data_IF_307558694280
#
_entry.id   IF_307558694280
#
_cell.length_a   1.000
_cell.length_b   1.000
_cell.length_c   1.000
_cell.angle_alpha   90.00
_cell.angle_beta   90.00
_cell.angle_gamma   90.00
#
_symmetry.space_group_name_H-M   'P 1'
#
loop_
_entity.id
_entity.type
_entity.pdbx_description
1 polymer ?
#
# COMPACT_ATOMS: atom_id res chain seq x y z
N UNK A 1 2.00 -32.14 -60.06
CA UNK A 1 1.08 -32.68 -59.20
C UNK A 1 1.68 -32.46 -57.58
N UNK A 2 2.30 -31.28 -57.32
CA UNK A 2 3.36 -30.80 -55.99
C UNK A 2 2.41 -29.67 -55.28
N UNK A 3 1.56 -28.75 -56.03
CA UNK A 3 1.39 -27.66 -55.76
C UNK A 3 0.22 -27.73 -54.72
N UNK A 4 -0.76 -28.34 -54.86
CA UNK A 4 -1.97 -28.82 -54.31
C UNK A 4 -1.74 -29.52 -52.28
N UNK A 5 -0.51 -30.50 -52.98
CA UNK A 5 0.39 -31.27 -51.53
C UNK A 5 0.91 -29.94 -50.78
N UNK A 6 1.51 -28.87 -51.40
CA UNK A 6 2.51 -27.75 -51.00
C UNK A 6 1.00 -26.65 -50.06
N UNK A 7 0.03 -26.43 -51.20
CA UNK A 7 -1.08 -25.38 -50.58
C UNK A 7 -1.57 -26.20 -49.46
N UNK A 8 -2.35 -27.55 -49.10
CA UNK A 8 -2.93 -27.70 -47.73
C UNK A 8 -1.57 -27.86 -46.65
N UNK A 9 -0.23 -28.03 -46.90
CA UNK A 9 0.76 -27.87 -45.76
C UNK A 9 0.88 -26.66 -45.43
N UNK A 10 0.63 -25.11 -46.38
CA UNK A 10 1.27 -23.94 -46.27
C UNK A 10 -0.44 -23.81 -45.33
N UNK A 11 -1.87 -24.16 -45.49
CA UNK A 11 -2.82 -23.86 -44.83
C UNK A 11 -2.61 -24.29 -43.47
N UNK A 12 -2.20 -25.65 -43.01
CA UNK A 12 -2.03 -25.92 -42.34
C UNK A 12 -0.87 -25.87 -41.34
N UNK A 13 -0.06 -24.95 -41.78
CA UNK A 13 1.01 -24.12 -41.03
C UNK A 13 0.54 -23.13 -40.75
N UNK A 14 -0.29 -22.41 -41.43
CA UNK A 14 -0.74 -20.89 -40.92
C UNK A 14 -1.73 -21.30 -40.30
N UNK A 15 -2.70 -22.38 -40.25
CA UNK A 15 -3.66 -22.37 -39.08
C UNK A 15 -3.05 -22.75 -37.81
N UNK A 16 -1.91 -23.55 -37.74
CA UNK A 16 -0.95 -24.10 -36.48
C UNK A 16 -0.59 -22.57 -36.09
N UNK A 17 0.10 -21.98 -36.95
CA UNK A 17 0.33 -20.70 -36.61
C UNK A 17 -0.27 -19.46 -35.79
N UNK A 18 -1.44 -19.14 -36.41
CA UNK A 18 -2.63 -19.14 -35.34
C UNK A 18 -2.55 -19.09 -34.17
N UNK A 19 -2.88 -20.63 -34.05
CA UNK A 19 -3.22 -20.95 -32.98
C UNK A 19 -1.96 -20.91 -31.80
N UNK A 20 -0.78 -21.34 -32.28
CA UNK A 20 0.46 -21.28 -31.41
C UNK A 20 0.79 -19.65 -30.98
N UNK A 21 0.39 -18.75 -31.88
CA UNK A 21 0.24 -17.01 -31.50
C UNK A 21 -1.17 -17.01 -30.66
N UNK A 22 -2.21 -17.36 -30.46
CA UNK A 22 -3.17 -17.14 -29.40
C UNK A 22 -2.62 -17.78 -28.32
N UNK A 23 -1.97 -19.09 -28.46
CA UNK A 23 -1.65 -19.31 -26.99
C UNK A 23 -0.77 -18.82 -26.50
N UNK A 24 0.32 -17.82 -27.10
CA UNK A 24 1.18 -17.16 -26.65
C UNK A 24 0.60 -15.79 -25.93
N UNK A 25 -0.29 -15.03 -27.04
CA UNK A 25 -1.06 -14.18 -26.44
C UNK A 25 -1.25 -14.52 -24.78
N UNK A 26 -2.47 -15.59 -24.94
CA UNK A 26 -3.10 -15.51 -23.43
C UNK A 26 -1.78 -15.80 -22.17
N UNK A 27 -0.98 -16.61 -22.34
CA UNK A 27 0.34 -16.84 -21.44
C UNK A 27 0.82 -15.10 -21.35
N UNK A 28 1.31 -14.48 -22.32
CA UNK A 28 2.02 -13.18 -21.96
C UNK A 28 0.75 -12.05 -21.13
N UNK A 29 -0.45 -12.32 -21.72
CA UNK A 29 -1.42 -11.30 -21.26
C UNK A 29 -1.60 -11.80 -19.44
N UNK A 30 -1.36 -13.42 -19.08
CA UNK A 30 -1.17 -13.53 -17.49
C UNK A 30 0.03 -13.69 -17.26
N UNK A 31 1.15 -13.40 -17.93
CA UNK A 31 2.25 -12.94 -17.51
C UNK A 31 2.39 -11.46 -16.93
N UNK A 32 1.97 -10.78 -18.00
CA UNK A 32 1.51 -9.06 -17.86
C UNK A 32 0.81 -8.71 -16.42
N UNK A 33 -0.34 -9.59 -16.27
CA UNK A 33 -1.14 -9.13 -15.17
C UNK A 33 -0.69 -9.59 -14.08
N UNK A 34 0.24 -10.42 -13.86
CA UNK A 34 1.20 -11.33 -12.75
C UNK A 34 1.97 -10.13 -12.25
N UNK A 35 3.03 -9.50 -13.39
CA UNK A 35 3.81 -8.41 -13.09
C UNK A 35 3.27 -7.53 -12.32
N UNK A 36 2.34 -6.80 -13.57
CA UNK A 36 1.34 -5.74 -13.02
C UNK A 36 1.18 -5.61 -11.39
N UNK A 37 0.51 -6.76 -10.94
CA UNK A 37 0.10 -6.85 -9.41
C UNK A 37 1.09 -6.92 -8.67
N UNK A 38 2.57 -7.84 -9.29
CA UNK A 38 3.62 -7.68 -8.21
C UNK A 38 4.47 -6.14 -8.15
N UNK A 39 4.49 -5.55 -9.36
CA UNK A 39 4.64 -4.11 -9.39
C UNK A 39 4.40 -2.74 -8.39
N UNK A 40 2.76 -3.21 -8.15
CA UNK A 40 1.93 -2.83 -7.34
C UNK A 40 2.29 -2.85 -6.09
N UNK A 41 2.44 -4.47 -5.45
CA UNK A 41 2.95 -4.58 -4.12
C UNK A 41 4.51 -4.06 -3.96
N UNK A 42 5.15 -3.79 -4.85
CA UNK A 42 6.46 -3.49 -4.27
C UNK A 42 6.46 -1.82 -4.43
N UNK A 43 5.98 -1.25 -5.44
CA UNK A 43 5.52 0.15 -5.03
C UNK A 43 5.00 0.48 -3.41
N UNK A 44 3.74 -0.14 -3.23
CA UNK A 44 3.61 -0.06 -1.91
C UNK A 44 4.16 -0.40 -1.12
N UNK A 45 5.21 -1.50 -0.83
CA UNK A 45 6.39 -2.09 0.13
C UNK A 45 7.24 -0.54 0.17
N UNK A 46 8.09 -0.27 -0.87
CA UNK A 46 8.66 0.74 -0.90
C UNK A 46 8.25 2.08 -0.02
N UNK A 47 7.01 2.15 -0.18
CA UNK A 47 6.04 3.55 0.18
C UNK A 47 6.03 3.57 1.63
N UNK A 48 5.95 2.14 2.28
CA UNK A 48 5.68 1.53 3.87
C UNK A 48 6.85 1.41 4.02
N UNK A 49 8.00 0.83 3.51
CA UNK A 49 9.47 1.36 4.13
C UNK A 49 10.11 2.68 4.58
N UNK A 50 9.28 3.63 3.97
CA UNK A 50 9.87 5.18 3.79
C UNK A 50 9.27 5.61 5.14
N UNK A 51 8.20 4.86 5.73
CA UNK A 51 7.40 5.72 7.09
C UNK A 51 8.60 5.15 8.53
N UNK A 52 8.91 4.00 8.28
CA UNK A 52 9.86 3.92 9.57
C UNK A 52 11.73 4.16 9.00
N UNK A 53 11.76 4.12 7.60
CA UNK A 53 13.13 4.83 7.39
C UNK A 53 13.27 6.17 7.79
N UNK A 54 11.83 7.04 7.61
CA UNK A 54 12.04 8.38 7.98
C UNK A 54 12.75 8.88 9.73
N UNK A 55 12.40 7.80 10.65
CA UNK A 55 12.24 7.27 12.29
C UNK A 55 13.85 7.32 12.20
N UNK A 56 14.67 6.33 11.49
CA UNK A 56 15.84 6.02 11.73
C UNK A 56 17.22 7.15 10.54
N UNK A 57 15.94 7.85 9.77
CA UNK A 57 17.18 8.48 8.71
C UNK A 57 17.31 10.11 9.96
N UNK A 58 16.60 10.48 10.34
CA UNK A 58 16.02 11.65 11.14
C UNK A 58 16.14 11.83 12.43
N UNK A 59 17.13 12.25 13.43
CA UNK A 59 17.54 11.97 14.58
C UNK A 59 16.44 13.25 15.27
N UNK A 60 15.91 13.91 14.73
CA UNK A 60 15.26 15.37 15.34
C UNK A 60 14.01 14.28 15.13
N UNK A 61 13.25 13.85 14.35
CA UNK A 61 12.18 13.16 14.43
C UNK A 61 11.88 12.56 15.29
N UNK A 62 12.79 11.54 15.77
CA UNK A 62 13.18 10.68 16.59
C UNK A 62 13.15 11.25 18.39
N UNK A 63 13.49 12.13 18.47
CA UNK A 63 13.49 13.10 19.21
C UNK A 63 12.18 14.04 19.63
N UNK A 64 10.95 14.21 18.88
CA UNK A 64 10.18 14.33 18.87
C UNK A 64 9.13 13.51 19.16
N UNK A 65 9.64 12.13 18.54
CA UNK A 65 8.51 11.23 18.83
C UNK A 65 8.69 10.71 20.62
N UNK A 66 10.08 11.21 21.00
CA UNK A 66 10.27 10.59 22.37
C UNK A 66 9.68 11.43 23.63
N UNK A 67 9.60 12.71 22.81
CA UNK A 67 9.09 13.99 23.80
C UNK A 67 7.78 13.82 24.27
N UNK A 68 7.13 13.51 22.75
CA UNK A 68 5.54 13.35 22.78
C UNK A 68 5.29 12.06 23.75
N UNK A 69 6.03 11.08 23.28
CA UNK A 69 5.75 9.93 24.59
C UNK A 69 6.14 10.08 25.89
N UNK A 70 7.21 11.00 26.61
CA UNK A 70 7.37 11.16 27.74
C UNK A 70 6.28 12.20 28.43
N UNK A 71 5.37 12.86 27.73
CA UNK A 71 4.39 13.80 27.48
C UNK A 71 4.87 15.15 28.18
N UNK A 72 5.87 15.38 27.46
CA UNK A 72 6.74 16.66 27.55
C UNK A 72 5.89 17.53 25.98
N UNK A 73 5.59 18.86 26.59
CA UNK A 73 5.13 19.72 25.66
C UNK A 73 5.91 20.43 24.46
N UNK A 74 5.25 19.63 22.91
CA UNK A 74 5.95 19.72 22.13
C UNK A 74 5.81 21.32 21.66
N UNK A 75 6.57 22.22 20.78
CA UNK A 75 6.42 23.68 20.74
C UNK A 75 5.72 23.16 19.46
N UNK A 76 5.17 24.53 18.83
CA UNK A 76 4.51 24.70 17.58
C UNK A 76 5.00 23.82 16.43
N UNK A 77 6.29 24.15 16.04
CA UNK A 77 7.31 23.33 14.99
C UNK A 77 7.32 22.02 15.13
N UNK A 78 7.24 21.58 16.55
CA UNK A 78 7.22 19.51 16.83
C UNK A 78 6.40 19.37 16.57
N UNK A 79 5.28 20.08 16.51
CA UNK A 79 3.60 19.87 16.52
C UNK A 79 3.44 19.38 14.98
N UNK A 80 3.93 20.42 14.00
CA UNK A 80 3.67 20.41 13.42
C UNK A 80 3.92 19.30 12.12
N UNK A 81 5.55 19.16 12.73
CA UNK A 81 6.42 18.08 12.24
C UNK A 81 5.85 16.55 12.46
N UNK A 82 5.10 16.65 13.37
CA UNK A 82 4.67 15.15 14.00
C UNK A 82 2.92 15.06 13.71
N UNK A 83 2.55 15.90 13.53
CA UNK A 83 1.00 15.88 12.72
C UNK A 83 0.84 15.80 11.32
N UNK A 84 2.13 16.23 10.77
CA UNK A 84 2.56 15.75 9.39
C UNK A 84 2.93 14.22 9.04
N UNK A 85 4.01 14.21 10.02
CA UNK A 85 4.46 12.53 10.12
C UNK A 85 3.02 11.29 10.22
N UNK A 86 2.46 11.68 11.32
CA UNK A 86 1.03 10.90 11.87
C UNK A 86 0.29 10.40 10.27
N UNK A 87 -0.14 12.09 9.64
CA UNK A 87 -1.02 12.41 8.54
C UNK A 87 -0.45 11.18 7.38
N UNK A 88 1.36 10.67 7.02
CA UNK A 88 1.73 10.30 6.65
C UNK A 88 1.37 8.63 7.03
N UNK A 89 1.47 8.35 8.21
CA UNK A 89 1.11 6.95 8.84
C UNK A 89 -0.19 6.34 8.20
N UNK A 90 -1.34 7.18 8.46
CA UNK A 90 -2.57 6.99 8.53
C UNK A 90 -2.83 6.63 6.37
N UNK A 91 -2.36 7.47 6.06
CA UNK A 91 -2.34 7.29 4.48
C UNK A 91 -1.97 5.92 4.10
N UNK A 92 -0.89 5.65 4.52
CA UNK A 92 0.18 4.52 4.00
C UNK A 92 -0.81 3.29 5.16
N UNK A 93 -1.80 3.83 5.73
CA UNK A 93 -2.45 2.27 6.39
C UNK A 93 -3.93 2.20 5.54
N UNK A 94 -4.42 3.81 4.94
CA UNK A 94 -5.35 3.68 4.06
C UNK A 94 -5.13 2.92 2.86
N UNK A 95 -3.47 3.08 2.15
CA UNK A 95 -3.33 2.07 1.21
C UNK A 95 -3.14 0.89 1.43
N UNK A 96 -2.95 0.37 2.61
CA UNK A 96 -2.31 -0.88 2.90
C UNK A 96 -3.75 -1.41 3.22
N UNK A 97 -4.92 -0.52 3.72
CA UNK A 97 -6.39 -1.07 3.90
C UNK A 97 -7.05 -1.48 2.23
N UNK A 98 -6.64 -0.46 1.42
CA UNK A 98 -7.70 -0.93 0.15
C UNK A 98 -6.90 -1.64 -0.42
N UNK A 99 -5.28 -1.91 -0.37
CA UNK A 99 -4.91 -2.38 -1.72
C UNK A 99 -4.57 -4.01 -1.13
N UNK A 100 -3.80 -4.39 0.36
CA UNK A 100 -3.73 -6.02 0.65
C UNK A 100 -4.65 -6.72 0.62
N UNK A 101 -4.69 -8.01 0.64
CA UNK A 101 -5.51 -8.75 0.68
C UNK A 101 -5.81 -9.06 2.51
N UNK A 102 -6.97 -9.44 2.81
CA UNK A 102 -7.29 -9.51 4.44
C UNK A 102 -5.97 -9.32 5.46
N UNK A 103 -5.40 -11.13 4.90
CA UNK A 103 -4.39 -11.33 5.65
C UNK A 103 -2.70 -10.59 6.00
N UNK A 104 -2.68 -9.91 4.91
CA UNK A 104 -1.42 -9.03 4.62
C UNK A 104 -1.58 -7.77 5.33
N UNK A 105 -2.60 -7.15 6.00
CA UNK A 105 -2.53 -5.94 6.82
C UNK A 105 -2.70 -6.11 8.21
N UNK A 106 -2.97 -7.17 8.40
CA UNK A 106 -2.99 -7.23 9.98
C UNK A 106 -2.03 -7.03 11.09
N UNK A 107 -0.78 -6.83 10.30
CA UNK A 107 0.63 -6.72 11.50
C UNK A 107 0.53 -4.89 11.21
N UNK A 108 0.01 -4.63 10.45
CA UNK A 108 -0.21 -2.82 10.60
C UNK A 108 -1.18 -2.42 11.05
N UNK A 109 -2.08 -3.12 11.45
CA UNK A 109 -2.97 -2.67 12.41
C UNK A 109 -2.54 -3.10 14.23
N UNK A 110 -1.94 -3.64 14.79
CA UNK A 110 -1.53 -3.76 15.88
C UNK A 110 -0.67 -2.76 16.29
N UNK A 111 0.08 -2.18 15.45
CA UNK A 111 0.94 -1.15 15.59
C UNK A 111 0.44 0.16 15.50
N UNK A 112 -0.81 0.55 14.70
CA UNK A 112 -1.75 1.69 15.02
C UNK A 112 -2.52 1.76 15.99
N UNK A 113 -3.20 0.48 16.56
CA UNK A 113 -3.69 0.72 17.69
C UNK A 113 -3.04 0.87 19.36
N UNK A 114 -1.53 0.33 19.17
CA UNK A 114 -0.67 1.08 20.11
C UNK A 114 -0.31 2.58 20.47
N UNK A 115 0.24 2.98 18.88
CA UNK A 115 0.20 4.38 18.78
C UNK A 115 -1.07 5.47 19.01
N UNK A 116 -2.45 4.65 18.83
CA UNK A 116 -3.50 5.88 18.91
C UNK A 116 -3.57 6.13 20.74
N UNK A 117 -3.36 5.19 21.54
CA UNK A 117 -2.93 5.13 22.87
C UNK A 117 -2.16 6.38 23.32
N UNK A 118 -0.56 5.35 22.77
CA UNK A 118 0.33 6.46 23.11
C UNK A 118 0.84 8.10 22.47
N UNK A 119 0.05 8.41 21.14
CA UNK A 119 0.39 9.17 20.50
C UNK A 119 -0.56 10.61 20.62
N UNK A 120 -0.64 11.73 21.21
CA UNK A 120 -2.20 12.31 21.40
C UNK A 120 -2.05 13.66 20.30
N UNK A 121 -1.01 13.65 19.68
CA UNK A 121 -0.70 14.05 17.95
C UNK A 121 -1.63 13.32 17.01
N UNK A 122 -1.14 11.62 17.03
CA UNK A 122 -1.69 11.00 16.04
C UNK A 122 -3.52 11.23 16.31
N UNK A 123 -4.11 10.89 17.34
CA UNK A 123 -5.43 11.17 18.21
C UNK A 123 -5.97 12.60 17.43
N UNK A 124 -5.38 13.76 17.74
CA UNK A 124 -5.67 14.94 17.33
C UNK A 124 -5.55 15.21 15.50
N UNK A 125 -4.95 14.36 14.81
CA UNK A 125 -4.22 14.65 13.16
C UNK A 125 -5.92 13.25 13.00
N UNK A 126 -6.07 12.21 13.58
CA UNK A 126 -7.15 11.54 13.41
C UNK A 126 -8.62 12.69 13.29
N UNK A 127 -8.55 13.12 14.83
CA UNK A 127 -9.95 13.78 15.01
C UNK A 127 -9.93 14.93 13.77
N UNK A 128 -9.10 15.52 13.42
CA UNK A 128 -9.33 16.99 12.87
C UNK A 128 -9.15 16.84 10.88
N UNK A 129 -8.64 15.58 10.30
CA UNK A 129 -8.38 15.16 9.68
C UNK A 129 -9.00 14.40 8.70
N UNK A 130 -10.01 13.49 9.66
CA UNK A 130 -10.64 12.25 8.73
C UNK A 130 -11.48 12.41 7.14
N UNK A 131 -11.55 13.97 6.30
CA UNK A 131 -11.78 14.50 5.28
C UNK A 131 -10.69 14.17 4.27
N UNK A 132 -9.65 14.06 5.06
CA UNK A 132 -8.68 13.70 4.00
C UNK A 132 -8.62 12.03 3.34
N UNK A 133 -9.53 11.08 4.44
CA UNK A 133 -9.41 10.08 4.16
C UNK A 133 -10.55 9.41 3.63
N UNK A 134 -10.56 8.11 2.71
CA UNK A 134 -11.77 7.68 2.31
C UNK A 134 -12.52 7.51 3.08
N UNK A 135 -13.95 7.33 3.44
CA UNK A 135 -14.94 6.85 3.66
C UNK A 135 -14.94 6.01 4.32
N UNK A 136 -14.65 4.71 3.57
CA UNK A 136 -14.65 2.79 4.19
C UNK A 136 -13.05 3.29 5.41
N UNK A 137 -12.20 3.48 4.92
CA UNK A 137 -11.18 3.45 5.47
C UNK A 137 -11.51 3.88 7.03
N UNK A 138 -12.39 4.86 7.12
CA UNK A 138 -13.02 6.21 8.33
C UNK A 138 -13.80 5.20 9.14
N UNK A 139 -14.54 4.63 8.37
CA UNK A 139 -15.37 3.53 8.95
C UNK A 139 -14.72 2.17 9.78
N UNK A 140 -14.05 1.68 8.69
CA UNK A 140 -12.54 0.73 9.55
C UNK A 140 -11.73 1.32 10.74
N UNK A 141 -11.71 2.39 10.63
CA UNK A 141 -10.49 2.68 11.70
C UNK A 141 -11.27 3.02 12.93
N UNK A 142 -12.82 3.54 13.00
CA UNK A 142 -13.79 3.89 13.77
C UNK A 142 -14.33 2.33 14.94
N UNK A 143 -14.33 1.31 13.73
CA UNK A 143 -14.76 -0.01 14.33
C UNK A 143 -13.79 -0.64 14.95
N UNK A 144 -12.45 -0.62 14.36
CA UNK A 144 -11.28 -1.31 14.74
C UNK A 144 -10.52 -0.93 15.46
N UNK A 145 -9.87 0.17 15.72
CA UNK A 145 -8.98 0.58 16.33
C UNK A 145 -9.49 2.12 17.44
N UNK A 146 -10.20 2.99 17.00
CA UNK A 146 -10.73 4.40 17.96
C UNK A 146 -11.58 4.24 19.05
N UNK A 147 -12.72 3.20 18.40
CA UNK A 147 -13.76 2.66 19.38
C UNK A 147 -13.36 1.35 20.33
N UNK A 148 -12.48 0.48 19.95
CA UNK A 148 -12.14 -0.48 20.66
C UNK A 148 -11.20 -0.21 21.37
N UNK A 149 -12.12 0.01 22.69
CA UNK A 149 -11.48 0.12 24.18
C UNK A 149 -12.10 -0.84 25.39
#
# INVERSE_FOLDING_TARGET
>A
MNTDRLNRWLTLGANLGVLIGIVLLVIEVRQNNANLVAQARATFYAGTSDVWGMVAEQPSLAEVLAKELSGEELTTAEFVQLSAYFTKVLLSHQWSYLELPEGESAGNLYYLIGNFEDFPTLRWVWKNRQSFFKSEFVEYMNENIVDKK
#
